data_IF_379228858696
#
_entry.id   IF_379228858696
#
_cell.length_a   1.000
_cell.length_b   1.000
_cell.length_c   1.000
_cell.angle_alpha   90.00
_cell.angle_beta   90.00
_cell.angle_gamma   90.00
#
_symmetry.space_group_name_H-M   'P 1'
#
loop_
_entity.id
_entity.type
_entity.pdbx_description
1 polymer ?
#
# COMPACT_ATOMS: atom_id res chain seq x y z
N UNK A 1 11.46 32.09 -9.42
CA UNK A 1 10.13 31.92 -9.06
C UNK A 1 9.16 32.26 -9.66
N UNK A 2 8.85 30.92 -10.61
CA UNK A 2 7.42 30.75 -11.66
C UNK A 2 6.51 30.32 -10.83
N UNK A 3 5.06 30.92 -11.63
CA UNK A 3 3.83 30.96 -11.50
C UNK A 3 3.37 29.63 -10.97
N UNK A 4 3.72 28.41 -9.73
CA UNK A 4 3.05 27.35 -9.60
C UNK A 4 1.50 27.61 -10.01
N UNK A 5 1.14 26.65 -11.03
CA UNK A 5 -0.22 26.99 -11.86
C UNK A 5 -1.33 26.92 -10.79
N UNK A 6 -2.26 27.92 -10.43
CA UNK A 6 -3.26 27.34 -9.43
C UNK A 6 -3.88 26.24 -9.90
N UNK A 7 -4.40 26.02 -11.35
CA UNK A 7 -5.06 24.96 -11.36
C UNK A 7 -3.83 23.66 -11.15
N UNK A 8 -3.32 23.31 -10.88
CA UNK A 8 -2.35 22.16 -10.56
C UNK A 8 -2.48 22.17 -9.19
N UNK A 9 -2.29 22.86 -8.44
CA UNK A 9 -3.05 22.89 -7.57
C UNK A 9 -3.96 22.32 -7.22
N UNK A 10 -5.19 23.14 -7.34
CA UNK A 10 -6.44 23.00 -7.16
C UNK A 10 -6.65 20.87 -7.54
N UNK A 11 -6.19 20.95 -8.53
CA UNK A 11 -6.23 19.15 -9.20
C UNK A 11 -5.56 18.38 -8.47
N UNK A 12 -4.34 18.47 -7.35
CA UNK A 12 -3.71 17.90 -6.41
C UNK A 12 -4.41 17.65 -5.60
N UNK A 13 -5.10 18.97 -4.54
CA UNK A 13 -5.84 18.90 -3.60
C UNK A 13 -7.30 18.02 -3.72
N UNK A 14 -7.79 18.10 -5.09
CA UNK A 14 -8.77 17.05 -5.25
C UNK A 14 -8.79 15.80 -5.65
N UNK A 15 -7.61 15.43 -6.13
CA UNK A 15 -6.54 14.23 -5.76
C UNK A 15 -6.77 13.38 -4.22
N UNK A 16 -6.27 14.02 -4.05
CA UNK A 16 -5.41 13.98 -2.25
C UNK A 16 -7.30 13.83 -0.96
N UNK A 17 -7.71 15.10 -1.70
CA UNK A 17 -9.45 14.45 -1.21
C UNK A 17 -9.82 13.11 -1.52
N UNK A 18 -10.04 12.94 -2.56
CA UNK A 18 -10.92 11.81 -3.50
C UNK A 18 -10.09 10.47 -2.87
N UNK A 19 -8.77 10.31 -2.68
CA UNK A 19 -7.66 9.33 -1.89
C UNK A 19 -8.27 9.16 -0.48
N UNK A 20 -8.22 10.68 0.35
CA UNK A 20 -8.62 10.49 1.42
C UNK A 20 -10.04 9.90 1.61
N UNK A 21 -11.06 10.28 0.69
CA UNK A 21 -12.16 10.09 1.11
C UNK A 21 -12.56 8.80 0.97
N UNK A 22 -11.87 7.89 -0.10
CA UNK A 22 -11.67 6.31 -0.03
C UNK A 22 -11.28 6.00 0.89
N UNK A 23 -10.40 6.14 1.66
CA UNK A 23 -9.71 5.56 2.95
C UNK A 23 -10.97 6.05 4.28
N UNK A 24 -11.31 7.29 4.23
CA UNK A 24 -12.03 7.03 4.91
C UNK A 24 -13.80 6.02 4.91
N UNK A 25 -13.88 6.41 3.70
CA UNK A 25 -14.78 5.25 3.30
C UNK A 25 -14.64 3.39 3.90
N UNK A 26 -13.52 3.11 3.44
CA UNK A 26 -12.62 1.77 3.59
C UNK A 26 -12.74 1.38 5.13
N UNK A 27 -12.14 2.43 6.07
CA UNK A 27 -12.19 2.72 7.22
C UNK A 27 -13.95 2.48 7.90
N UNK A 28 -14.37 2.76 7.93
CA UNK A 28 -15.88 3.28 8.27
C UNK A 28 -16.75 1.94 7.56
N UNK A 29 -16.93 1.04 6.53
CA UNK A 29 -16.81 -0.10 5.99
C UNK A 29 -16.52 -1.43 7.09
N UNK A 30 -15.16 -0.80 6.89
CA UNK A 30 -14.78 -2.03 8.11
C UNK A 30 -14.90 -1.86 9.47
N UNK A 31 -15.34 -0.47 10.10
CA UNK A 31 -15.97 -0.52 11.48
C UNK A 31 -17.24 -1.19 11.16
N UNK A 32 -18.07 -0.78 10.73
CA UNK A 32 -19.85 -1.07 10.26
C UNK A 32 -19.98 -3.28 10.29
N UNK A 33 -18.51 -4.06 10.08
CA UNK A 33 -18.88 -4.92 9.20
C UNK A 33 -17.98 -5.78 10.33
N UNK A 34 -17.25 -4.96 11.40
CA UNK A 34 -16.35 -5.23 12.36
C UNK A 34 -15.26 -6.03 12.16
N UNK A 35 -14.55 -6.06 10.60
CA UNK A 35 -13.93 -7.13 9.98
C UNK A 35 -12.37 -7.09 10.84
N UNK A 36 -11.65 -7.80 11.12
CA UNK A 36 -10.21 -7.77 10.85
C UNK A 36 -9.45 -7.51 10.55
N UNK A 37 -9.27 -6.49 9.74
CA UNK A 37 -8.77 -5.63 8.59
C UNK A 37 -8.36 -4.46 8.63
N UNK A 38 -7.45 -3.75 8.26
CA UNK A 38 -6.90 -2.21 8.21
C UNK A 38 -7.86 -1.90 7.24
N UNK A 39 -8.64 -0.36 7.75
CA UNK A 39 -9.42 0.21 6.66
C UNK A 39 -8.83 0.91 5.56
N UNK A 40 -6.96 1.15 5.61
CA UNK A 40 -6.33 1.10 4.48
C UNK A 40 -6.73 -0.16 2.82
N UNK A 41 -6.59 -1.64 3.71
CA UNK A 41 -6.57 -2.53 2.88
C UNK A 41 -8.04 -2.12 2.41
N UNK A 42 -9.02 -2.25 2.72
CA UNK A 42 -10.35 -2.37 2.29
C UNK A 42 -10.28 -1.05 1.40
N UNK A 43 -10.00 0.28 1.61
CA UNK A 43 -10.07 1.28 0.41
C UNK A 43 -8.98 1.00 -0.79
N UNK A 44 -8.18 0.42 0.07
CA UNK A 44 -7.28 -0.27 -1.82
C UNK A 44 -8.71 -1.06 -2.38
N UNK A 45 -9.40 -2.13 -1.97
CA UNK A 45 -10.07 -3.12 -2.37
C UNK A 45 -10.86 -1.94 -3.07
N UNK A 46 -11.53 -0.68 -2.39
CA UNK A 46 -12.69 0.02 -3.05
C UNK A 46 -11.68 1.29 -3.96
N UNK A 47 -10.83 1.31 -3.90
CA UNK A 47 -10.06 1.66 -5.39
C UNK A 47 -9.93 0.93 -6.46
N UNK A 48 -9.46 -0.49 -5.98
CA UNK A 48 -9.27 -1.17 -7.26
C UNK A 48 -10.67 -1.47 -8.14
N UNK A 49 -11.96 -1.26 -7.04
CA UNK A 49 -13.22 -1.93 -7.93
C UNK A 49 -13.44 -0.49 -8.29
N UNK A 50 -13.08 0.96 -7.97
CA UNK A 50 -13.44 2.05 -8.95
C UNK A 50 -12.46 2.25 -10.14
N UNK A 51 -11.80 1.23 -10.20
CA UNK A 51 -10.72 1.17 -11.55
C UNK A 51 -11.01 0.35 -12.41
N UNK A 52 -11.68 -0.73 -11.75
CA UNK A 52 -12.21 -1.55 -12.74
C UNK A 52 -13.50 -1.74 -13.51
N UNK A 53 -14.50 -1.14 -12.36
CA UNK A 53 -15.75 -0.40 -13.10
C UNK A 53 -15.42 1.05 -14.35
N UNK A 54 -14.10 1.22 -14.16
CA UNK A 54 -13.99 2.28 -14.79
C UNK A 54 -14.50 3.54 -14.65
N UNK A 55 -15.15 3.55 -13.26
CA UNK A 55 -15.50 4.70 -12.95
C UNK A 55 -14.19 5.87 -12.40
N UNK A 56 -12.79 5.81 -12.08
CA UNK A 56 -11.56 6.85 -12.48
C UNK A 56 -10.60 5.95 -13.41
N UNK A 57 -9.85 6.46 -13.90
CA UNK A 57 -9.02 6.25 -14.02
C UNK A 57 -7.63 6.39 -13.39
N UNK A 58 -6.52 5.52 -13.43
CA UNK A 58 -5.55 5.68 -12.72
C UNK A 58 -4.87 6.71 -12.68
N UNK A 59 -4.35 7.13 -13.70
CA UNK A 59 -3.69 8.51 -14.39
C UNK A 59 -4.49 9.69 -13.68
N UNK A 60 -5.55 9.70 -13.31
CA UNK A 60 -6.06 11.19 -12.86
C UNK A 60 -6.04 10.94 -11.40
N UNK A 61 -5.36 9.80 -10.63
CA UNK A 61 -4.96 9.84 -9.08
C UNK A 61 -3.75 9.61 -8.51
N UNK A 62 -2.63 9.84 -10.06
CA UNK A 62 -1.28 9.98 -9.94
C UNK A 62 -0.51 10.71 -9.35
N UNK A 63 -1.01 12.29 -9.45
CA UNK A 63 0.00 13.43 -9.15
C UNK A 63 -0.85 13.42 -7.75
N UNK A 64 -1.40 13.28 -6.96
CA UNK A 64 -1.78 13.57 -5.55
C UNK A 64 -0.95 12.49 -4.54
N UNK A 65 -1.12 10.48 -5.63
CA UNK A 65 -0.46 9.44 -4.74
C UNK A 65 1.16 10.22 -5.42
N UNK A 66 1.44 10.72 -6.38
CA UNK A 66 3.03 10.60 -6.16
C UNK A 66 3.65 11.52 -5.59
N UNK A 67 2.58 12.57 -4.57
CA UNK A 67 2.94 13.65 -3.59
C UNK A 67 3.18 13.08 -2.06
N UNK A 68 1.78 11.84 -2.03
CA UNK A 68 1.77 11.13 -0.79
C UNK A 68 3.00 10.44 -0.75
N UNK A 69 3.64 9.74 -1.72
CA UNK A 69 4.71 8.92 -1.66
C UNK A 69 5.80 9.61 -1.69
N UNK A 70 6.20 10.41 -2.19
CA UNK A 70 7.50 11.57 -1.80
C UNK A 70 8.09 11.79 -0.61
N UNK A 71 5.94 11.96 0.13
CA UNK A 71 6.45 12.45 1.93
C UNK A 71 6.63 11.49 2.22
N UNK A 72 6.33 10.26 1.65
CA UNK A 72 6.33 8.64 2.89
C UNK A 72 6.97 8.78 3.79
N UNK A 73 8.42 9.20 3.88
CA UNK A 73 9.67 9.48 5.10
C UNK A 73 9.28 9.70 6.00
N UNK A 74 7.94 11.34 5.53
CA UNK A 74 8.09 12.25 6.83
C UNK A 74 6.70 11.34 7.49
N UNK A 75 6.00 10.48 7.02
CA UNK A 75 5.19 9.61 8.04
C UNK A 75 5.52 8.88 8.50
N UNK A 76 7.18 8.28 8.38
CA UNK A 76 7.07 7.04 8.83
C UNK A 76 8.69 7.47 9.78
N UNK A 77 8.97 8.90 10.23
CA UNK A 77 9.44 9.40 11.52
C UNK A 77 8.58 9.31 12.32
N UNK A 78 7.15 9.54 12.56
CA UNK A 78 7.22 9.34 13.65
C UNK A 78 6.84 7.69 14.56
N UNK A 79 6.39 7.10 13.33
CA UNK A 79 6.13 5.70 13.17
C UNK A 79 7.52 4.84 14.22
N UNK A 80 8.63 5.14 13.20
CA UNK A 80 10.19 4.55 13.58
C UNK A 80 10.24 5.27 14.75
N UNK A 81 10.31 6.54 15.53
CA UNK A 81 10.00 6.84 16.72
C UNK A 81 9.60 6.31 18.11
N UNK A 82 8.68 5.83 17.81
CA UNK A 82 7.92 4.72 18.50
C UNK A 82 8.18 3.22 18.93
N UNK A 83 9.07 2.92 17.76
CA UNK A 83 9.88 1.97 17.41
C UNK A 83 11.23 1.94 18.54
N UNK A 84 11.68 2.95 18.56
CA UNK A 84 13.21 2.92 19.41
C UNK A 84 12.81 3.33 20.81
N UNK A 85 11.51 3.13 21.50
CA UNK A 85 11.14 3.40 22.71
C UNK A 85 11.02 1.89 23.01
N UNK A 86 10.80 0.69 22.40
CA UNK A 86 11.42 -0.43 22.37
C UNK A 86 12.99 -0.73 22.48
N UNK A 87 13.45 -0.22 22.36
CA UNK A 87 15.24 0.10 22.39
C UNK A 87 16.10 -1.66 22.84
N UNK A 88 15.07 -2.16 24.20
CA UNK A 88 15.99 -2.71 24.64
C UNK A 88 15.19 -4.47 23.83
N UNK A 89 14.40 -4.12 23.61
CA UNK A 89 13.88 -5.93 22.77
C UNK A 89 14.85 -6.10 21.39
N UNK A 90 15.15 -4.55 20.55
CA UNK A 90 15.81 -4.72 20.05
C UNK A 90 17.15 -5.19 20.04
N UNK A 91 17.69 -4.98 21.47
CA UNK A 91 19.17 -4.79 21.42
C UNK A 91 19.32 -6.27 21.72
N UNK A 92 18.44 -7.14 22.25
CA UNK A 92 18.13 -8.55 22.62
C UNK A 92 17.91 -9.50 21.75
N UNK A 93 17.20 -8.94 20.99
CA UNK A 93 16.04 -10.04 20.29
C UNK A 93 16.04 -9.26 18.93
N UNK A 94 16.85 -8.27 18.60
CA UNK A 94 17.08 -7.69 17.18
C UNK A 94 17.79 -8.48 15.68
N UNK A 95 18.53 -9.24 16.06
CA UNK A 95 18.95 -10.38 15.16
C UNK A 95 18.14 -11.46 15.06
N UNK A 96 17.00 -12.02 15.71
CA UNK A 96 16.54 -12.98 15.45
C UNK A 96 15.25 -12.55 14.87
N UNK A 97 14.77 -10.92 15.03
CA UNK A 97 13.77 -10.55 14.19
C UNK A 97 14.39 -10.28 12.91
N UNK A 98 15.74 -10.11 12.36
CA UNK A 98 16.03 -9.72 11.18
C UNK A 98 15.80 -11.35 10.40
N UNK A 99 17.05 -12.30 10.99
CA UNK A 99 16.80 -13.32 10.78
C UNK A 99 14.85 -13.87 10.02
N UNK A 100 14.29 -13.53 10.92
CA UNK A 100 12.61 -13.77 10.89
C UNK A 100 12.55 -13.02 9.68
N UNK A 101 12.64 -11.54 9.50
CA UNK A 101 11.79 -11.18 8.87
C UNK A 101 12.37 -11.58 7.46
N UNK A 102 14.11 -11.57 7.10
CA UNK A 102 14.46 -11.80 5.48
C UNK A 102 14.27 -12.90 5.50
N UNK A 103 14.08 -14.52 6.36
CA UNK A 103 13.62 -15.50 5.99
C UNK A 103 11.97 -15.87 5.13
N UNK A 104 11.55 -15.53 6.14
CA UNK A 104 10.15 -15.07 5.85
C UNK A 104 9.67 -14.73 4.01
N UNK A 105 10.74 -13.62 4.16
CA UNK A 105 10.47 -12.38 2.77
C UNK A 105 10.81 -13.26 1.54
N UNK A 106 12.35 -14.05 1.96
CA UNK A 106 12.46 -15.07 0.92
C UNK A 106 11.82 -15.73 0.68
N UNK A 107 11.46 -16.56 1.73
CA UNK A 107 10.58 -17.92 1.73
C UNK A 107 9.13 -17.53 0.72
N UNK A 108 8.30 -16.24 0.75
CA UNK A 108 7.05 -15.60 -0.15
C UNK A 108 7.43 -15.48 -0.82
N UNK A 109 8.46 -14.87 -1.38
CA UNK A 109 8.91 -14.28 -2.51
C UNK A 109 9.16 -15.79 -3.60
N UNK A 110 9.99 -16.91 -2.82
CA UNK A 110 10.20 -17.87 -3.81
C UNK A 110 9.32 -18.83 -3.64
N UNK A 111 8.42 -19.39 -2.67
CA UNK A 111 7.08 -19.97 -2.93
C UNK A 111 6.00 -19.61 -3.64
N UNK A 112 6.09 -17.82 -3.87
CA UNK A 112 5.01 -17.48 -5.07
C UNK A 112 5.62 -17.72 -6.44
N UNK A 113 6.96 -17.34 -6.80
CA UNK A 113 7.67 -17.24 -8.11
C UNK A 113 7.60 -19.18 -8.52
N UNK A 114 7.79 -19.83 -7.46
CA UNK A 114 7.44 -21.65 -7.98
C UNK A 114 6.26 -21.78 -8.45
N UNK A 115 5.18 -21.00 -7.03
CA UNK A 115 3.83 -21.32 -7.64
C UNK A 115 3.43 -20.89 -8.80
N UNK A 116 3.85 -19.72 -9.43
CA UNK A 116 3.52 -18.83 -10.33
C UNK A 116 3.63 -19.60 -11.61
N UNK A 117 4.92 -19.93 -11.92
CA UNK A 117 5.94 -20.95 -12.56
C UNK A 117 5.24 -22.51 -12.60
N UNK A 118 5.04 -23.17 -11.94
CA UNK A 118 4.34 -24.53 -11.87
C UNK A 118 2.44 -24.22 -12.68
N UNK A 119 2.58 -23.23 -12.23
CA UNK A 119 1.06 -22.82 -12.81
C UNK A 119 1.00 -22.55 -14.63
N UNK A 120 2.05 -21.87 -14.63
CA UNK A 120 2.21 -21.29 -15.96
C UNK A 120 2.80 -22.67 -16.87
N UNK A 121 3.48 -23.58 -16.15
CA UNK A 121 3.77 -24.56 -16.92
C UNK A 121 2.92 -25.47 -17.11
N UNK A 122 2.10 -25.66 -16.21
CA UNK A 122 0.91 -26.93 -16.41
C UNK A 122 -0.07 -26.29 -17.59
N UNK A 123 -0.49 -24.94 -17.61
CA UNK A 123 -1.05 -24.02 -18.92
C UNK A 123 -0.48 -24.57 -20.37
N UNK A 124 0.89 -24.27 -20.23
CA UNK A 124 1.20 -24.45 -21.51
C UNK A 124 1.37 -25.53 -22.09
N UNK A 125 1.64 -26.94 -21.06
CA UNK A 125 1.18 -28.14 -20.86
C UNK A 125 -0.19 -28.74 -21.62
N UNK A 126 -0.80 -27.90 -21.29
CA UNK A 126 -2.61 -28.06 -22.06
C UNK A 126 -2.75 -28.19 -23.02
N UNK A 127 -2.24 -26.70 -23.39
CA UNK A 127 -2.52 -25.80 -24.83
C UNK A 127 -1.78 -26.68 -25.99
N UNK A 128 -0.63 -27.61 -25.52
CA UNK A 128 -0.13 -28.17 -26.57
C UNK A 128 -0.71 -29.52 -26.68
#
# INVERSE_FOLDING_TARGET
MKRLSFKHVGRLLTELVVLLAIYLLGTQLVAWLAWPIPGGVMGLGLLLAAFATGLVKPATLQLGAGVLMAEMLLFFIPALMSLLDYGGLVRNDGWRILLVIGFSTLAVMLVTAFTVEMVCRWKLRHEA
#
